data_IF_738708218627
#
_entry.id   IF_738708218627
#
_cell.length_a   1.000
_cell.length_b   1.000
_cell.length_c   1.000
_cell.angle_alpha   90.00
_cell.angle_beta   90.00
_cell.angle_gamma   90.00
#
_symmetry.space_group_name_H-M   'P 1'
#
loop_
_entity.id
_entity.type
_entity.pdbx_description
1 polymer ?
#
# COMPACT_ATOMS: atom_id res chain seq x y z
N UNK A 1 -6.25 16.49 -17.46
CA UNK A 1 -6.28 16.83 -16.18
C UNK A 1 -5.29 18.10 -15.92
N UNK A 2 -5.62 19.30 -15.51
CA UNK A 2 -4.35 20.27 -15.24
C UNK A 2 -3.39 19.23 -14.19
N UNK A 3 -2.34 19.82 -13.75
CA UNK A 3 -1.33 19.19 -13.24
C UNK A 3 -2.07 20.01 -11.34
N UNK A 4 -3.06 20.78 -11.29
CA UNK A 4 -3.07 21.56 -10.39
C UNK A 4 -4.54 20.78 -9.65
N UNK A 5 -4.92 19.68 -10.68
CA UNK A 5 -6.11 18.81 -10.50
C UNK A 5 -5.37 17.90 -9.65
N UNK A 6 -4.71 17.37 -10.14
CA UNK A 6 -3.91 16.26 -9.59
C UNK A 6 -3.22 16.52 -8.21
N UNK A 7 -2.71 17.52 -8.12
CA UNK A 7 -2.09 18.33 -6.91
C UNK A 7 -2.47 18.72 -5.90
N UNK A 8 -4.74 19.02 -5.80
CA UNK A 8 -5.13 18.68 -5.11
C UNK A 8 -6.04 17.46 -4.49
N UNK A 9 -5.77 16.71 -5.84
CA UNK A 9 -5.86 15.20 -5.70
C UNK A 9 -5.37 14.43 -4.32
N UNK A 10 -4.01 14.97 -4.60
CA UNK A 10 -2.82 14.28 -3.54
C UNK A 10 -2.54 14.39 -2.24
N UNK A 11 -3.11 16.14 -1.74
CA UNK A 11 -2.98 16.34 -0.86
C UNK A 11 -4.81 16.02 -0.25
N UNK A 12 -5.39 16.04 -0.58
CA UNK A 12 -6.92 15.85 0.01
C UNK A 12 -6.82 13.95 0.71
N UNK A 13 -5.92 13.14 -0.35
CA UNK A 13 -5.76 11.96 0.09
C UNK A 13 -4.35 11.89 1.69
N UNK A 14 -3.54 12.61 1.68
CA UNK A 14 -2.53 13.13 2.52
C UNK A 14 -3.10 13.30 3.75
N UNK A 15 -4.05 14.18 3.82
CA UNK A 15 -5.30 15.05 4.81
C UNK A 15 -5.63 13.97 5.16
N UNK A 16 -6.93 13.30 4.53
CA UNK A 16 -7.81 12.08 5.34
C UNK A 16 -6.72 11.16 6.16
N UNK A 17 -5.24 10.50 5.40
CA UNK A 17 -4.30 9.69 6.25
C UNK A 17 -4.28 10.42 7.37
N UNK A 18 -3.67 11.60 7.42
CA UNK A 18 -2.75 12.28 8.37
C UNK A 18 -4.23 12.10 9.34
N UNK A 19 -5.06 12.50 9.34
CA UNK A 19 -6.11 12.61 10.45
C UNK A 19 -6.35 11.15 11.11
N UNK A 20 -6.50 10.14 9.78
CA UNK A 20 -7.20 8.74 10.14
C UNK A 20 -6.39 8.08 10.99
N UNK A 21 -4.57 8.60 11.04
CA UNK A 21 -3.39 7.94 11.98
C UNK A 21 -3.07 8.79 13.09
N UNK A 22 -3.65 10.28 13.05
CA UNK A 22 -3.70 10.33 14.51
C UNK A 22 -4.99 10.46 15.27
N UNK A 23 -6.11 10.00 14.47
CA UNK A 23 -7.07 10.08 15.48
C UNK A 23 -7.36 8.44 15.67
N UNK A 24 -6.41 7.10 15.06
CA UNK A 24 -6.24 5.99 15.54
C UNK A 24 -6.43 5.58 17.11
N UNK A 25 -7.04 4.67 17.39
CA UNK A 25 -7.22 4.32 19.21
C UNK A 25 -5.61 3.64 19.24
N UNK A 26 -5.59 3.74 20.62
CA UNK A 26 -4.46 3.06 20.92
C UNK A 26 -3.99 1.75 20.57
N UNK A 27 -5.25 0.96 21.05
CA UNK A 27 -5.05 -0.12 20.22
C UNK A 27 -5.04 -0.76 18.97
N UNK A 28 -5.49 0.07 18.08
CA UNK A 28 -5.17 0.16 16.67
C UNK A 28 -3.89 -0.03 16.35
N UNK A 29 -3.55 1.38 17.03
CA UNK A 29 -1.78 1.55 17.12
C UNK A 29 -0.92 0.45 17.19
N UNK A 30 -1.22 0.25 18.50
CA UNK A 30 -0.24 -1.05 19.07
C UNK A 30 -0.69 -3.09 19.07
N UNK A 31 -1.81 -3.01 17.78
CA UNK A 31 -2.22 -4.19 17.51
C UNK A 31 -1.24 -4.71 17.10
N UNK A 32 -0.28 -5.58 17.38
CA UNK A 32 0.57 -6.78 16.75
C UNK A 32 -0.15 -7.67 15.57
N UNK A 33 -1.69 -7.75 16.47
CA UNK A 33 -2.31 -8.65 15.01
C UNK A 33 -2.59 -8.13 13.38
N UNK A 34 -1.36 -7.64 12.90
CA UNK A 34 -1.64 -7.33 11.64
C UNK A 34 -2.01 -9.06 11.10
N UNK A 35 -2.32 -9.39 9.87
CA UNK A 35 -2.50 -10.30 9.03
C UNK A 35 -0.97 -11.48 9.44
N UNK A 36 -0.98 -12.42 9.48
CA UNK A 36 0.13 -12.99 9.53
C UNK A 36 0.99 -13.17 8.06
N UNK A 37 2.24 -12.41 7.71
CA UNK A 37 2.95 -12.51 6.23
C UNK A 37 4.20 -13.42 6.52
N UNK A 38 4.60 -14.26 7.10
CA UNK A 38 5.37 -15.57 7.21
C UNK A 38 5.81 -16.16 5.60
N UNK A 39 4.60 -16.29 4.94
CA UNK A 39 4.27 -16.55 3.80
C UNK A 39 4.76 -15.46 2.50
N UNK A 40 5.03 -14.39 2.84
CA UNK A 40 5.32 -13.19 2.03
C UNK A 40 7.05 -13.41 2.57
N UNK A 41 7.17 -13.15 3.61
CA UNK A 41 8.93 -13.34 4.20
C UNK A 41 9.57 -14.68 3.36
N UNK A 42 8.68 -15.76 3.41
CA UNK A 42 8.81 -17.16 2.73
C UNK A 42 9.53 -16.94 1.36
N UNK A 43 8.54 -16.36 1.00
CA UNK A 43 8.49 -15.98 -1.07
C UNK A 43 9.81 -14.86 -0.95
N UNK A 44 9.76 -14.15 -0.34
CA UNK A 44 11.14 -13.21 -0.48
C UNK A 44 12.49 -13.88 -0.20
N UNK A 45 12.53 -14.83 0.81
CA UNK A 45 13.72 -15.83 0.82
C UNK A 45 13.94 -16.58 -0.14
N UNK A 46 13.22 -17.01 -0.68
CA UNK A 46 13.40 -18.09 -1.73
C UNK A 46 13.84 -17.29 -3.29
N UNK A 47 13.52 -15.75 -3.14
CA UNK A 47 14.49 -15.55 -4.15
C UNK A 47 15.38 -14.81 -3.87
N UNK A 48 16.09 -15.33 -2.54
CA UNK A 48 17.30 -13.92 -2.03
C UNK A 48 17.00 -12.59 -2.04
N UNK A 49 15.90 -12.31 -1.66
CA UNK A 49 15.72 -10.77 -1.53
C UNK A 49 16.17 -10.19 -0.43
N UNK A 50 17.09 -8.42 -0.54
CA UNK A 50 18.05 -7.94 0.39
C UNK A 50 17.17 -6.83 0.56
N UNK A 51 16.86 -6.32 -0.55
CA UNK A 51 16.58 -4.55 -0.41
C UNK A 51 14.51 -4.82 -0.32
N UNK A 52 13.77 -4.38 0.34
CA UNK A 52 12.38 -4.74 0.22
C UNK A 52 11.55 -3.05 0.57
N UNK A 53 10.97 -2.57 -0.44
CA UNK A 53 10.22 -1.67 0.28
C UNK A 53 8.81 -1.81 0.11
N UNK A 54 8.33 -1.37 1.94
CA UNK A 54 6.91 -1.37 2.52
C UNK A 54 6.82 0.21 1.92
N UNK A 55 5.16 0.00 0.69
CA UNK A 55 4.65 0.94 -0.03
C UNK A 55 3.61 0.77 0.87
N UNK A 56 3.02 2.34 1.52
CA UNK A 56 1.84 2.15 2.42
C UNK A 56 1.86 1.73 3.94
N UNK A 57 3.23 2.06 4.02
CA UNK A 57 3.44 1.13 5.43
C UNK A 57 3.07 1.34 6.80
N UNK A 58 1.94 2.51 6.71
CA UNK A 58 1.19 3.01 8.12
C UNK A 58 2.30 2.81 9.15
N UNK A 59 1.70 2.18 10.11
CA UNK A 59 2.16 2.30 11.66
C UNK A 59 3.82 1.01 11.33
N UNK A 60 4.17 1.12 10.20
CA UNK A 60 5.16 0.47 9.90
C UNK A 60 5.11 -1.43 10.74
N UNK A 61 3.79 -1.79 10.80
CA UNK A 61 3.74 -3.40 11.23
C UNK A 61 4.52 -4.57 10.30
N UNK A 62 4.18 -4.21 8.97
CA UNK A 62 4.92 -4.61 8.17
C UNK A 62 6.59 -4.94 7.85
N UNK A 63 6.52 -3.52 7.97
CA UNK A 63 8.04 -3.10 7.80
C UNK A 63 8.91 -3.86 9.13
N UNK A 64 8.44 -3.48 10.65
CA UNK A 64 9.04 -4.08 11.43
C UNK A 64 9.44 -5.42 11.31
N UNK A 65 7.97 -6.56 10.90
CA UNK A 65 8.55 -7.87 10.64
C UNK A 65 9.25 -8.31 9.72
N UNK A 66 9.47 -7.12 8.36
CA UNK A 66 10.09 -7.54 7.24
C UNK A 66 11.76 -7.20 7.74
N UNK A 67 11.95 -6.22 8.80
CA UNK A 67 13.54 -5.88 9.04
C UNK A 67 13.77 -6.88 10.72
N UNK A 68 12.86 -7.14 10.76
CA UNK A 68 13.55 -8.76 12.05
C UNK A 68 13.84 -9.97 11.16
N UNK A 69 12.98 -9.88 10.02
CA UNK A 69 13.33 -11.23 9.41
C UNK A 69 14.88 -11.27 8.26
N UNK A 70 15.56 -9.98 8.68
CA UNK A 70 16.42 -9.86 8.22
C UNK A 70 17.05 -8.55 6.85
N UNK A 71 15.65 -8.16 6.31
CA UNK A 71 15.70 -7.83 5.22
C UNK A 71 16.25 -6.18 5.50
N UNK A 72 16.82 -5.18 4.25
CA UNK A 72 17.38 -4.11 4.72
C UNK A 72 15.40 -3.31 4.42
N UNK A 73 15.36 -2.74 4.84
CA UNK A 73 13.54 -2.06 4.56
C UNK A 73 13.74 -0.26 4.37
N UNK A 74 12.83 -0.12 3.10
CA UNK A 74 12.35 0.99 2.65
C UNK A 74 11.02 1.23 3.10
N UNK A 75 10.54 1.79 4.05
CA UNK A 75 8.90 2.00 3.86
C UNK A 75 8.33 3.44 3.95
N UNK A 76 7.77 3.23 3.26
CA UNK A 76 7.03 4.86 2.81
C UNK A 76 5.89 4.82 3.03
N UNK A 77 5.10 5.99 3.42
CA UNK A 77 3.42 6.01 3.08
C UNK A 77 3.33 7.57 3.12
N UNK A 78 2.18 7.68 2.40
CA UNK A 78 1.88 9.24 2.09
C UNK A 78 1.65 10.11 3.33
N UNK A 79 0.85 9.36 4.30
CA UNK A 79 1.06 10.35 5.84
C UNK A 79 2.30 10.56 6.13
N UNK A 80 2.55 11.79 6.84
CA UNK A 80 3.28 11.88 7.86
C UNK A 80 3.25 11.62 8.84
N UNK A 81 2.18 11.45 9.53
CA UNK A 81 1.74 10.68 10.93
C UNK A 81 2.17 9.78 10.66
N UNK A 82 1.72 8.66 9.71
CA UNK A 82 2.09 7.50 9.73
C UNK A 82 3.42 7.14 9.98
N UNK A 83 4.45 7.91 8.79
CA UNK A 83 6.16 7.93 8.99
C UNK A 83 6.68 8.21 10.31
N UNK A 84 5.75 8.91 11.14
CA UNK A 84 6.66 9.46 12.55
C UNK A 84 5.99 8.70 13.53
N UNK A 85 4.89 7.94 13.49
CA UNK A 85 4.60 6.41 14.20
C UNK A 85 5.38 5.24 14.21
N UNK A 86 5.71 4.94 12.74
CA UNK A 86 6.76 3.78 12.05
C UNK A 86 8.07 3.95 12.48
N UNK A 87 8.70 4.90 12.85
CA UNK A 87 9.99 5.81 13.31
C UNK A 87 9.95 5.28 14.41
N UNK A 88 8.98 6.08 15.69
CA UNK A 88 9.06 5.45 16.84
C UNK A 88 9.03 4.02 17.06
N UNK A 89 8.03 3.88 16.47
CA UNK A 89 7.86 1.80 17.11
C UNK A 89 9.85 1.25 16.45
N UNK A 90 10.15 1.65 14.72
CA UNK A 90 11.66 1.09 14.83
C UNK A 90 12.59 1.49 15.72
N UNK A 91 12.48 2.42 16.25
CA UNK A 91 13.50 3.26 17.32
C UNK A 91 13.55 2.56 18.49
N UNK A 92 11.67 2.26 18.84
CA UNK A 92 11.68 1.38 20.38
C UNK A 92 12.55 -0.13 20.29
N UNK A 93 12.25 -0.59 19.22
CA UNK A 93 12.58 -1.84 18.68
C UNK A 93 14.21 -1.93 18.57
N UNK A 94 14.62 -1.04 18.09
CA UNK A 94 16.00 -1.14 18.08
C UNK A 94 17.04 -1.61 16.52
N UNK A 95 15.33 -1.55 15.48
CA UNK A 95 15.83 -1.86 14.06
C UNK A 95 15.91 -0.60 13.34
N UNK A 96 16.84 -0.73 12.15
CA UNK A 96 17.19 -0.14 10.96
C UNK A 96 16.42 0.15 10.04
N UNK A 97 15.24 0.92 9.84
CA UNK A 97 14.36 1.11 8.63
C UNK A 97 14.57 2.26 8.05
N UNK A 98 15.07 2.72 6.49
CA UNK A 98 14.33 4.17 6.29
C UNK A 98 12.92 4.73 6.17
N UNK A 99 12.41 5.27 6.83
CA UNK A 99 11.37 5.48 6.49
C UNK A 99 10.98 7.13 5.68
N UNK A 100 10.24 7.31 4.85
CA UNK A 100 10.11 8.68 4.54
C UNK A 100 8.47 8.82 4.12
N UNK A 101 7.96 9.95 3.63
CA UNK A 101 6.76 10.55 3.42
C UNK A 101 6.96 10.31 2.29
N UNK A 102 5.97 9.66 1.16
CA UNK A 102 6.37 9.70 -0.03
C UNK A 102 4.85 8.91 -0.55
N UNK A 103 3.76 9.79 -1.34
CA UNK A 103 3.02 9.05 -2.65
C UNK A 103 3.13 8.40 -3.01
N UNK A 104 2.67 7.36 -3.40
CA UNK A 104 2.64 5.61 -4.59
C UNK A 104 3.42 6.03 -5.91
N UNK A 105 2.76 7.17 -6.19
CA UNK A 105 2.78 7.70 -7.45
C UNK A 105 4.00 8.20 -7.57
N UNK A 106 5.15 9.10 -6.41
CA UNK A 106 6.36 9.53 -6.42
C UNK A 106 7.39 8.60 -5.72
N UNK A 107 7.10 7.20 -5.97
CA UNK A 107 7.93 6.11 -5.64
C UNK A 107 9.11 6.71 -6.21
N UNK A 108 9.22 6.58 -7.47
CA UNK A 108 10.47 6.50 -8.30
C UNK A 108 11.29 7.82 -7.73
N UNK A 109 10.78 8.89 -7.31
CA UNK A 109 11.64 10.19 -7.40
C UNK A 109 12.70 9.94 -5.72
N UNK A 110 12.86 8.58 -5.06
CA UNK A 110 13.24 8.56 -4.32
C UNK A 110 14.83 7.75 -4.73
N UNK A 111 14.82 7.34 -5.75
CA UNK A 111 15.65 7.06 -6.44
C UNK A 111 16.58 5.89 -5.82
N UNK A 112 15.91 4.93 -5.05
CA UNK A 112 15.99 3.38 -4.21
C UNK A 112 15.72 2.23 -5.65
N UNK A 113 16.50 1.41 -5.43
CA UNK A 113 16.03 -0.16 -6.12
C UNK A 113 16.21 -0.68 -4.70
N UNK A 114 15.04 -1.83 -5.39
CA UNK A 114 14.98 -2.92 -4.23
C UNK A 114 14.86 -4.03 -5.15
N UNK A 115 14.82 -5.63 -4.48
CA UNK A 115 14.47 -6.80 -5.19
C UNK A 115 13.25 -7.06 -5.00
N UNK A 116 12.17 -6.36 -4.31
CA UNK A 116 10.60 -6.66 -4.08
C UNK A 116 10.41 -5.37 -3.41
N UNK A 117 8.69 -5.18 -3.21
CA UNK A 117 8.11 -3.76 -3.21
C UNK A 117 6.96 -4.84 -2.40
N UNK A 118 6.25 -4.59 -1.30
CA UNK A 118 5.33 -4.98 -0.79
C UNK A 118 4.04 -4.13 -0.47
N UNK A 119 2.95 -4.06 -1.34
CA UNK A 119 2.13 -2.87 -1.31
C UNK A 119 0.52 -3.70 -0.77
N UNK A 120 0.49 -3.87 0.56
CA UNK A 120 -0.94 -4.29 1.23
C UNK A 120 -1.89 -2.97 1.36
N UNK A 121 -2.99 -3.32 0.55
CA UNK A 121 -4.07 -2.45 0.53
C UNK A 121 -4.07 -0.74 0.69
N UNK A 122 -3.34 -0.51 -0.40
CA UNK A 122 -2.85 0.92 -1.12
C UNK A 122 -3.25 1.38 -1.93
N UNK A 123 -3.59 0.42 -3.02
CA UNK A 123 -3.79 0.63 -4.80
C UNK A 123 -5.44 1.19 -4.47
N UNK A 124 -5.87 0.24 -3.93
CA UNK A 124 -7.34 0.22 -3.58
C UNK A 124 -7.88 1.49 -2.75
N UNK A 125 -7.09 2.57 -2.40
CA UNK A 125 -7.49 3.65 -1.89
C UNK A 125 -6.98 4.63 -2.89
N UNK A 126 -6.74 4.39 -4.20
CA UNK A 126 -6.33 5.24 -5.17
C UNK A 126 -7.38 5.46 -6.25
N UNK A 127 -7.99 5.96 -7.31
CA UNK A 127 -8.21 6.29 -8.44
C UNK A 127 -8.04 5.76 -9.50
N UNK A 128 -7.87 5.28 -10.86
CA UNK A 128 -7.63 4.19 -11.76
C UNK A 128 -6.08 4.96 -12.20
N UNK A 129 -6.38 6.16 -12.43
CA UNK A 129 -5.09 6.33 -12.99
C UNK A 129 -4.10 7.12 -11.92
N UNK A 130 -4.16 7.24 -11.11
CA UNK A 130 -3.51 7.26 -9.47
C UNK A 130 -2.51 5.90 -9.27
N UNK A 131 -3.96 5.04 -9.02
CA UNK A 131 -2.79 3.53 -9.14
C UNK A 131 -2.06 2.85 -10.32
N UNK A 132 -2.44 3.50 -11.50
CA UNK A 132 -1.46 3.26 -12.81
C UNK A 132 -0.37 3.67 -12.79
N UNK A 133 0.04 5.42 -11.85
CA UNK A 133 1.12 6.06 -11.98
C UNK A 133 1.91 5.14 -11.02
N UNK A 134 1.33 4.56 -9.75
CA UNK A 134 2.18 3.89 -8.82
C UNK A 134 2.26 2.92 -8.97
N UNK A 135 1.87 1.70 -9.72
CA UNK A 135 2.43 0.67 -10.66
C UNK A 135 3.91 0.94 -11.24
N UNK A 136 3.45 2.46 -11.84
CA UNK A 136 4.70 2.69 -12.85
C UNK A 136 6.39 2.98 -12.28
N UNK A 137 5.71 3.14 -10.50
CA UNK A 137 6.77 3.61 -9.96
C UNK A 137 7.28 2.67 -9.23
N UNK A 138 6.35 1.42 -9.01
CA UNK A 138 6.29 0.12 -8.77
C UNK A 138 7.72 -0.79 -10.12
N UNK A 139 7.58 -0.19 -10.98
CA UNK A 139 8.30 -0.78 -12.20
C UNK A 139 9.69 -0.21 -11.75
N UNK A 140 9.76 1.18 -12.23
CA UNK A 140 11.13 1.86 -11.80
C UNK A 140 12.01 1.31 -10.76
N UNK A 141 10.84 1.43 -9.43
CA UNK A 141 12.12 1.47 -8.70
C UNK A 141 12.86 -0.69 -8.58
N UNK A 142 11.82 -1.34 -8.76
CA UNK A 142 12.28 -2.98 -8.75
C UNK A 142 13.36 -2.98 -9.87
N UNK A 143 14.62 -4.16 -9.32
CA UNK A 143 15.11 -4.38 -9.86
C UNK A 143 14.56 -5.65 -11.19
N UNK A 144 15.63 -6.03 -12.12
CA UNK A 144 15.41 -7.02 -13.25
C UNK A 144 15.27 -7.99 -12.66
N UNK A 145 14.14 -8.93 -13.03
CA UNK A 145 13.36 -9.80 -12.11
C UNK A 145 12.58 -10.03 -10.57
N UNK A 146 12.60 -8.72 -10.16
CA UNK A 146 12.16 -8.38 -8.82
C UNK A 146 10.81 -8.48 -8.79
N UNK A 147 10.31 -8.60 -7.59
CA UNK A 147 8.83 -8.87 -7.24
C UNK A 147 8.29 -7.67 -6.33
N UNK A 148 6.78 -7.94 -6.95
CA UNK A 148 6.04 -6.97 -6.40
C UNK A 148 4.59 -8.00 -5.70
N UNK A 149 4.48 -7.96 -4.52
CA UNK A 149 3.44 -8.15 -3.44
C UNK A 149 2.27 -7.45 -3.46
N UNK A 150 1.20 -7.50 -4.04
CA UNK A 150 0.04 -6.60 -3.47
C UNK A 150 -1.41 -7.27 -2.95
N UNK A 151 -1.80 -6.40 -2.47
CA UNK A 151 -3.28 -6.87 -2.08
C UNK A 151 -4.26 -5.82 -2.51
N UNK A 152 -5.51 -6.12 -2.48
CA UNK A 152 -6.73 -5.58 -2.60
C UNK A 152 -8.07 -5.81 -1.53
N UNK A 153 -8.22 -4.88 -0.56
CA UNK A 153 -9.54 -5.24 0.18
C UNK A 153 -10.90 -5.77 -0.26
N UNK A 154 -11.27 -6.87 0.22
CA UNK A 154 -12.54 -7.22 -0.81
C UNK A 154 -13.67 -6.34 -0.14
N UNK A 155 -14.73 -6.74 -0.76
CA UNK A 155 -15.95 -5.81 -0.87
C UNK A 155 -16.92 -6.01 0.80
N UNK A 156 -16.46 -7.26 1.56
CA UNK A 156 -17.13 -7.59 2.87
C UNK A 156 -16.52 -7.07 3.88
N UNK A 157 -15.10 -6.32 3.60
CA UNK A 157 -14.44 -5.53 4.18
C UNK A 157 -14.85 -4.06 4.41
N UNK A 158 -15.69 -3.68 3.69
CA UNK A 158 -16.01 -2.35 3.93
C UNK A 158 -16.97 -2.38 4.51
N UNK A 159 -17.99 -3.15 5.27
CA UNK A 159 -19.07 -3.26 6.15
C UNK A 159 -20.19 -3.03 5.31
N UNK A 160 -21.30 -3.43 5.83
CA UNK A 160 -22.66 -2.64 5.39
C UNK A 160 -22.81 -1.34 5.93
N UNK A 161 -22.13 -0.11 5.34
CA UNK A 161 -22.79 1.01 5.95
C UNK A 161 -24.12 1.04 5.29
N UNK A 162 -25.26 0.98 6.40
CA UNK A 162 -26.27 1.27 6.37
C UNK A 162 -26.99 3.06 5.51
N UNK A 163 -25.88 3.56 5.60
CA UNK A 163 -26.02 5.11 4.78
C UNK A 163 -25.37 5.00 4.01
N UNK A 164 -25.15 5.95 2.50
CA UNK A 164 -23.93 5.86 1.86
C UNK A 164 -23.76 7.38 2.45
N UNK A 165 -22.10 7.76 3.32
CA UNK A 165 -21.38 8.32 3.25
C UNK A 165 -20.52 8.64 1.99
N UNK A 166 -20.60 8.30 0.90
CA UNK A 166 -19.91 8.38 0.00
C UNK A 166 -20.63 8.06 -1.27
N UNK A 167 -19.74 8.81 -2.42
CA UNK A 167 -20.55 9.05 -4.06
C UNK A 167 -20.11 8.20 -4.59
N UNK A 168 -20.49 7.18 -5.92
CA UNK A 168 -19.51 6.43 -6.61
C UNK A 168 -19.36 6.85 -8.00
N UNK A 169 -18.40 7.54 -8.32
CA UNK A 169 -17.86 8.32 -9.67
C UNK A 169 -18.27 7.15 -11.24
N UNK A 170 -18.51 7.64 -12.39
CA UNK A 170 -18.19 6.60 -13.09
C UNK A 170 -17.43 5.36 -13.46
N UNK A 171 -15.93 5.71 -13.43
CA UNK A 171 -14.98 4.16 -12.87
C UNK A 171 -15.43 3.86 -11.82
N UNK A 172 -16.16 3.57 -10.97
CA UNK A 172 -16.54 2.95 -9.92
C UNK A 172 -16.22 3.08 -8.67
N UNK A 173 -15.02 3.76 -8.69
CA UNK A 173 -14.45 4.54 -7.31
C UNK A 173 -15.53 5.01 -6.48
N UNK A 174 -15.44 4.73 -5.00
CA UNK A 174 -15.79 5.83 -4.14
C UNK A 174 -14.99 6.80 -3.37
N UNK A 175 -16.01 7.95 -3.09
CA UNK A 175 -15.30 8.89 -2.64
C UNK A 175 -16.31 9.42 -1.49
N UNK A 176 -15.64 8.83 0.02
CA UNK A 176 -16.43 9.52 1.71
C UNK A 176 -16.73 11.15 1.72
N UNK A 177 -17.63 11.30 1.55
CA UNK A 177 -17.95 12.90 1.03
C UNK A 177 -18.53 13.28 2.94
N UNK A 178 -18.53 12.35 3.75
CA UNK A 178 -19.52 12.46 4.96
C UNK A 178 -18.85 11.60 6.21
N UNK A 179 -19.02 11.70 7.20
CA UNK A 179 -18.69 10.49 8.46
C UNK A 179 -17.15 10.38 8.48
N UNK A 180 -17.33 9.31 9.33
CA UNK A 180 -15.70 9.25 10.01
C UNK A 180 -14.62 8.81 8.81
N UNK A 181 -15.06 8.22 7.40
CA UNK A 181 -13.95 8.01 6.21
C UNK A 181 -14.14 9.42 5.18
N UNK A 182 -15.07 10.76 5.82
CA UNK A 182 -14.67 11.49 5.03
C UNK A 182 -13.40 11.92 4.00
N UNK A 183 -13.54 12.20 2.76
CA UNK A 183 -11.97 12.14 2.07
C UNK A 183 -11.36 11.64 1.63
N UNK A 184 -11.87 9.81 2.27
CA UNK A 184 -11.22 8.80 1.43
C UNK A 184 -11.90 8.05 0.15
N UNK A 185 -10.91 7.44 -0.22
CA UNK A 185 -11.40 7.16 -2.01
C UNK A 185 -11.35 5.65 -1.40
N UNK A 186 -11.87 4.73 -2.37
CA UNK A 186 -11.77 3.01 -1.93
C UNK A 186 -12.34 2.74 -3.32
N UNK A 187 -11.73 1.75 -4.17
CA UNK A 187 -12.42 0.93 -5.25
C UNK A 187 -12.06 -0.03 -5.32
N UNK A 188 -12.99 -1.20 -5.19
CA UNK A 188 -12.84 -2.61 -5.64
C UNK A 188 -12.20 -2.76 -6.61
N UNK A 189 -11.17 -4.09 -7.20
CA UNK A 189 -10.49 -4.43 -8.16
C UNK A 189 -11.42 -5.99 -8.22
N UNK A 190 -11.32 -6.37 -9.51
CA UNK A 190 -11.64 -7.66 -9.86
C UNK A 190 -10.15 -8.09 -10.28
N UNK A 191 -10.32 -9.67 -10.44
CA UNK A 191 -8.85 -9.99 -11.04
C UNK A 191 -8.40 -9.49 -12.60
N UNK A 192 -9.54 -9.41 -13.24
CA UNK A 192 -8.96 -8.57 -14.43
C UNK A 192 -8.47 -7.58 -14.57
N UNK A 193 -9.26 -6.64 -13.45
CA UNK A 193 -8.42 -5.17 -13.44
C UNK A 193 -7.26 -5.32 -12.86
N UNK A 194 -6.91 -6.24 -11.39
CA UNK A 194 -5.66 -6.56 -11.12
C UNK A 194 -4.67 -6.76 -12.50
N UNK A 195 -5.04 -7.74 -13.10
CA UNK A 195 -4.48 -8.38 -14.43
C UNK A 195 -3.98 -7.18 -15.20
N UNK A 196 -4.94 -6.08 -15.59
CA UNK A 196 -4.55 -5.00 -16.50
C UNK A 196 -3.75 -4.03 -15.55
N UNK A 197 -3.72 -4.30 -14.27
CA UNK A 197 -2.84 -2.89 -13.68
C UNK A 197 -1.67 -3.11 -13.70
N UNK A 198 -1.39 -4.33 -13.76
CA UNK A 198 -0.05 -5.50 -13.82
C UNK A 198 0.28 -6.02 -15.22
N UNK A 199 -0.40 -5.41 -16.21
CA UNK A 199 -0.21 -6.14 -17.68
C UNK A 199 1.37 -5.95 -17.93
N UNK A 200 1.83 -5.27 -17.65
CA UNK A 200 3.83 -5.14 -17.34
C UNK A 200 4.67 -6.03 -16.76
N UNK A 201 3.82 -6.99 -16.29
CA UNK A 201 4.68 -7.82 -15.03
C UNK A 201 3.97 -9.09 -15.68
N UNK A 202 5.13 -10.35 -15.46
CA UNK A 202 4.93 -11.87 -15.31
C UNK A 202 3.90 -11.70 -13.72
N UNK A 203 2.65 -12.78 -14.08
CA UNK A 203 1.74 -12.98 -12.72
C UNK A 203 2.21 -14.27 -12.32
N UNK A 204 2.95 -14.33 -11.20
CA UNK A 204 3.21 -15.25 -10.61
C UNK A 204 1.81 -16.53 -9.66
N UNK A 205 1.12 -15.52 -8.89
CA UNK A 205 -0.19 -16.29 -8.83
C UNK A 205 -0.81 -15.29 -8.63
N UNK A 206 -2.27 -15.23 -8.31
CA UNK A 206 -3.34 -14.17 -7.82
C UNK A 206 -4.11 -15.01 -7.19
N UNK A 207 -5.03 -15.20 -6.01
CA UNK A 207 -5.52 -15.46 -4.70
C UNK A 207 -6.74 -14.80 -3.78
N UNK A 208 -7.75 -15.24 -3.64
CA UNK A 208 -9.22 -14.85 -3.38
C UNK A 208 -9.35 -15.01 -2.20
N UNK A 209 -9.05 -14.54 -0.99
CA UNK A 209 -9.79 -15.51 0.54
C UNK A 209 -11.58 -14.74 0.51
N UNK A 210 -11.89 -15.86 1.45
CA UNK A 210 -13.26 -16.39 1.56
C UNK A 210 -14.25 -14.65 1.71
N UNK A 211 -13.37 -13.70 2.58
CA UNK A 211 -13.66 -12.44 2.46
C UNK A 211 -13.63 -11.61 1.20
N UNK A 212 -13.57 -12.03 -0.24
CA UNK A 212 -12.79 -11.57 -1.33
C UNK A 212 -11.49 -10.51 -1.11
N UNK A 213 -11.17 -10.30 -0.33
CA UNK A 213 -9.65 -10.10 -0.52
C UNK A 213 -9.11 -10.74 -1.51
N UNK A 214 -8.27 -9.84 -2.31
CA UNK A 214 -7.09 -10.03 -3.20
C UNK A 214 -5.79 -10.09 -2.89
N UNK A 215 -4.82 -11.04 -3.10
CA UNK A 215 -3.72 -11.14 -2.95
C UNK A 215 -3.13 -11.61 -4.18
N UNK A 216 -2.26 -10.90 -4.65
CA UNK A 216 -1.15 -11.33 -5.81
C UNK A 216 0.67 -11.11 -5.73
N UNK A 217 0.69 -11.87 -6.56
CA UNK A 217 2.26 -12.01 -6.81
C UNK A 217 2.69 -11.85 -8.30
N UNK A 218 3.34 -10.52 -8.15
CA UNK A 218 3.96 -10.66 -9.95
C UNK A 218 5.60 -10.02 -10.06
N UNK A 219 6.46 -10.79 -11.12
CA UNK A 219 7.33 -10.59 -11.00
C UNK A 219 7.82 -9.29 -12.54
N UNK A 220 8.33 -8.64 -12.19
CA UNK A 220 9.62 -7.56 -13.42
C UNK A 220 10.39 -8.50 -14.23
N UNK A 221 9.85 -8.27 -15.61
CA UNK A 221 10.83 -8.74 -16.69
C UNK A 221 11.96 -8.48 -16.20
N UNK A 222 13.01 -8.91 -16.68
CA UNK A 222 14.25 -8.69 -17.18
C UNK A 222 14.84 -7.40 -17.73
#
# INVERSE_FOLDING_TARGET
MSSEAAHTGLERTREFWDRAFREAAPDTRNALAGRDISNIVTSLRAVSAVDVIDLGCGFGRWSLVLARAGFRVFAVDISSEAVLMARERAQREGLAIAIAACAAQELSRLGIRADAVVCNSVLDHMRPADAQEAVRGIVQVLKPSGLAYVSFDGQAERGTDAQPDHSVSADGTWEYVAGPRKGMTWRYYDDTEIRRLFQTFDELGLTVSANGRREAWFRKPE
#
